data_IF_729574194949
#
_entry.id   IF_729574194949
#
_cell.length_a   1.000
_cell.length_b   1.000
_cell.length_c   1.000
_cell.angle_alpha   90.00
_cell.angle_beta   90.00
_cell.angle_gamma   90.00
#
_symmetry.space_group_name_H-M   'P 1'
#
loop_
_entity.id
_entity.type
_entity.pdbx_description
1 polymer ?
#
# COMPACT_ATOMS: atom_id res chain seq x y z
N UNK A 1 -0.36 -23.95 -1.30
CA UNK A 1 -0.46 -22.61 -2.17
C UNK A 1 -1.53 -21.65 -1.24
N UNK A 2 -1.02 -20.48 -1.06
CA UNK A 2 -2.22 -19.56 -0.70
C UNK A 2 -2.81 -18.47 -1.58
N UNK A 3 -3.67 -18.12 -1.37
CA UNK A 3 -4.78 -17.26 -1.43
C UNK A 3 -4.27 -15.56 -0.99
N UNK A 4 -3.83 -15.01 -1.45
CA UNK A 4 -3.92 -13.18 -0.67
C UNK A 4 -3.67 -11.80 -1.96
N UNK A 5 -4.19 -10.73 -0.91
CA UNK A 5 -4.87 -9.87 -1.73
C UNK A 5 -2.98 -9.11 -2.03
N UNK A 6 -2.64 -9.12 -2.94
CA UNK A 6 -1.30 -8.79 -3.47
C UNK A 6 -1.40 -6.94 -3.51
N UNK A 7 -2.27 -6.78 -3.53
CA UNK A 7 -2.72 -5.04 -3.52
C UNK A 7 -2.26 -4.48 -1.63
N UNK A 8 -1.95 -5.58 -1.10
CA UNK A 8 -1.64 -5.32 0.42
C UNK A 8 0.06 -4.95 0.39
N UNK A 9 0.56 -5.84 -0.44
CA UNK A 9 2.35 -5.39 -0.54
C UNK A 9 2.41 -4.33 -1.53
N UNK A 10 1.84 -4.23 -2.50
CA UNK A 10 1.94 -2.57 -3.42
C UNK A 10 1.65 -1.67 -2.46
N UNK A 11 0.55 -1.70 -1.61
CA UNK A 11 0.18 -0.20 -0.99
C UNK A 11 1.69 0.21 -0.10
N UNK A 12 1.82 -1.47 0.82
CA UNK A 12 3.13 -1.12 2.01
C UNK A 12 4.04 -1.06 1.05
N UNK A 13 4.71 -1.06 -0.21
CA UNK A 13 5.84 -1.09 -0.90
C UNK A 13 5.80 0.57 -1.22
N UNK A 14 4.38 1.41 -1.58
CA UNK A 14 3.86 2.76 -2.06
C UNK A 14 4.49 3.63 -1.18
N UNK A 15 3.90 3.17 0.41
CA UNK A 15 3.62 3.65 1.27
C UNK A 15 5.00 4.14 1.87
N UNK A 16 6.02 2.96 1.75
CA UNK A 16 7.49 3.10 2.71
C UNK A 16 8.32 4.55 1.72
N UNK A 17 8.01 4.28 0.48
CA UNK A 17 8.73 4.82 -0.50
C UNK A 17 8.36 6.52 -0.11
N UNK A 18 6.87 6.75 -0.21
CA UNK A 18 6.50 7.98 -0.04
C UNK A 18 6.78 8.88 1.35
N UNK A 19 6.94 7.77 2.36
CA UNK A 19 7.32 8.05 4.00
C UNK A 19 9.25 8.80 4.22
N UNK A 20 9.96 8.24 3.07
CA UNK A 20 10.92 8.42 3.10
C UNK A 20 11.28 9.99 3.10
N UNK A 21 10.79 10.82 2.50
CA UNK A 21 11.38 12.12 2.01
C UNK A 21 10.68 12.69 3.06
N UNK A 22 9.46 12.28 4.07
CA UNK A 22 8.41 13.29 4.68
C UNK A 22 9.24 13.08 6.16
N UNK A 23 9.67 14.35 6.83
CA UNK A 23 10.15 14.18 7.99
C UNK A 23 9.07 15.17 9.22
N UNK A 24 7.94 15.85 8.42
CA UNK A 24 7.62 16.23 9.19
C UNK A 24 5.54 15.57 10.01
N UNK A 25 5.78 14.50 9.70
CA UNK A 25 4.87 13.59 10.01
C UNK A 25 5.13 12.32 11.11
N UNK A 26 3.49 12.07 11.36
CA UNK A 26 4.26 10.77 12.90
C UNK A 26 4.17 9.39 11.77
N UNK A 27 5.24 8.60 11.70
CA UNK A 27 5.34 7.60 11.00
C UNK A 27 5.61 6.52 12.10
N UNK A 28 4.85 6.16 12.54
CA UNK A 28 5.01 4.98 14.49
C UNK A 28 4.16 4.20 13.27
N UNK A 29 4.28 2.92 13.86
CA UNK A 29 3.54 1.66 13.42
C UNK A 29 1.81 2.00 13.53
N UNK A 30 1.63 2.30 14.31
CA UNK A 30 -0.09 3.11 14.09
C UNK A 30 -0.44 3.70 13.36
N UNK A 31 0.34 4.78 12.77
CA UNK A 31 -0.17 5.50 11.71
C UNK A 31 0.25 5.40 10.30
N UNK A 32 1.27 4.13 10.10
CA UNK A 32 1.63 3.54 9.09
C UNK A 32 0.45 2.45 8.84
N UNK A 33 0.16 1.42 9.58
CA UNK A 33 -1.18 0.81 9.74
C UNK A 33 -2.34 1.71 9.25
N UNK A 34 -2.67 2.60 9.85
CA UNK A 34 -4.12 3.38 9.09
C UNK A 34 -3.78 4.03 7.88
N UNK A 35 -2.80 4.37 7.61
CA UNK A 35 -2.45 4.79 6.15
C UNK A 35 -2.57 3.40 5.37
N UNK A 36 -2.24 2.64 6.13
CA UNK A 36 -2.38 1.28 4.59
C UNK A 36 -3.85 1.01 4.46
N UNK A 37 -4.57 0.75 5.57
CA UNK A 37 -5.91 0.38 5.62
C UNK A 37 -6.78 1.31 5.01
N UNK A 38 -6.01 2.67 4.97
CA UNK A 38 -6.97 3.54 4.79
C UNK A 38 -6.64 3.79 2.86
N UNK A 39 -5.49 3.37 2.42
CA UNK A 39 -5.17 3.30 0.97
C UNK A 39 -6.22 2.14 0.36
N UNK A 40 -6.51 0.57 0.65
CA UNK A 40 -6.17 -0.31 0.68
C UNK A 40 -8.07 -0.26 0.66
N UNK A 41 -8.89 0.19 1.33
CA UNK A 41 -9.96 0.66 1.35
C UNK A 41 -10.49 1.03 0.45
N UNK A 42 -9.72 2.06 -0.35
CA UNK A 42 -10.22 3.27 -1.70
C UNK A 42 -9.72 1.64 -3.02
N UNK A 43 -9.04 1.12 -3.01
CA UNK A 43 -8.57 0.29 -3.91
C UNK A 43 -9.16 -1.00 -4.50
N UNK A 44 -8.80 -1.81 -5.66
CA UNK A 44 -10.21 -3.19 -5.88
C UNK A 44 -9.11 -4.07 -5.18
N UNK A 45 -9.06 -5.04 -4.60
CA UNK A 45 -8.48 -6.05 -4.07
C UNK A 45 -7.62 -6.84 -5.32
N UNK A 46 -6.44 -7.13 -5.51
CA UNK A 46 -6.52 -8.12 -5.88
C UNK A 46 -5.84 -9.42 -5.38
N UNK A 47 -6.24 -10.63 -5.75
CA UNK A 47 -6.49 -11.69 -5.21
C UNK A 47 -5.43 -12.43 -6.21
N UNK A 48 -4.18 -12.66 -5.57
CA UNK A 48 -3.05 -14.30 -6.60
C UNK A 48 -3.32 -15.24 -5.36
N UNK A 49 -2.43 -16.12 -6.46
CA UNK A 49 -2.16 -17.78 -5.73
C UNK A 49 -0.79 -17.73 -5.86
N UNK A 50 -0.13 -17.94 -4.69
CA UNK A 50 0.94 -18.42 -4.43
C UNK A 50 1.83 -19.74 -4.22
N UNK A 51 2.83 -19.75 -5.22
CA UNK A 51 3.16 -20.89 -5.67
C UNK A 51 4.85 -20.42 -5.45
N UNK A 52 5.42 -20.99 -4.28
CA UNK A 52 6.90 -20.75 -4.55
C UNK A 52 7.65 -20.53 -5.75
N UNK A 53 8.02 -18.90 -5.77
CA UNK A 53 8.77 -18.67 -6.97
C UNK A 53 7.98 -18.40 -8.55
N UNK A 54 6.60 -18.59 -8.42
CA UNK A 54 5.78 -18.43 -9.55
C UNK A 54 5.17 -17.06 -9.70
N UNK A 55 4.81 -16.18 -8.64
CA UNK A 55 4.45 -15.46 -8.55
C UNK A 55 4.85 -14.10 -9.10
N UNK A 56 6.35 -13.89 -8.93
CA UNK A 56 7.24 -12.88 -9.39
C UNK A 56 6.54 -11.63 -10.81
N UNK A 57 6.47 -12.24 -11.73
CA UNK A 57 6.02 -11.82 -12.95
C UNK A 57 5.22 -11.45 -13.07
N UNK A 58 3.91 -11.94 -13.11
CA UNK A 58 2.98 -11.51 -12.97
C UNK A 58 2.66 -10.23 -11.71
N UNK A 59 3.38 -10.33 -11.02
CA UNK A 59 3.18 -9.77 -10.11
C UNK A 59 3.80 -8.02 -10.06
N UNK A 60 4.37 -8.00 -11.12
CA UNK A 60 5.03 -6.98 -11.44
C UNK A 60 4.09 -5.83 -12.66
N UNK A 61 3.35 -7.35 -13.36
CA UNK A 61 2.57 -6.66 -14.22
C UNK A 61 1.00 -5.91 -13.44
N UNK A 62 0.70 -6.98 -12.55
CA UNK A 62 -0.05 -5.64 -11.81
C UNK A 62 0.44 -3.97 -10.77
N UNK A 63 1.36 -4.38 -10.68
CA UNK A 63 2.29 -3.08 -10.27
C UNK A 63 2.61 -2.20 -11.72
N UNK A 64 2.96 -2.33 -12.12
CA UNK A 64 2.54 -1.38 -13.87
C UNK A 64 1.30 -0.91 -13.91
N UNK A 65 0.29 -1.83 -13.67
CA UNK A 65 -1.09 -1.62 -14.54
C UNK A 65 -1.92 -0.56 -13.00
N UNK A 66 -1.52 -0.59 -11.91
CA UNK A 66 -2.25 -0.31 -10.84
C UNK A 66 -1.14 1.43 -10.13
N UNK A 67 -0.13 1.58 -10.59
CA UNK A 67 0.81 2.32 -10.01
C UNK A 67 0.17 3.38 -9.99
N UNK A 68 -0.03 4.13 -10.75
CA UNK A 68 -1.11 5.50 -10.81
C UNK A 68 -2.18 5.61 -9.37
N UNK A 69 -2.76 4.49 -9.35
CA UNK A 69 -3.88 4.53 -8.94
C UNK A 69 -3.29 4.37 -7.41
N UNK A 70 -2.74 3.44 -7.44
CA UNK A 70 -2.05 3.32 -6.14
C UNK A 70 -1.19 4.50 -5.25
N UNK A 71 -0.53 4.86 -6.19
CA UNK A 71 0.04 6.41 -5.76
C UNK A 71 -1.03 7.87 -4.92
N UNK A 72 -1.77 7.46 -5.75
CA UNK A 72 -2.90 8.23 -5.78
C UNK A 72 -3.77 8.24 -4.26
N UNK A 73 -3.90 6.74 -3.90
CA UNK A 73 -5.03 6.88 -2.52
C UNK A 73 -3.55 6.90 -1.63
N UNK A 74 -2.16 6.06 -1.95
CA UNK A 74 -1.37 6.20 -0.93
C UNK A 74 -1.29 7.95 -0.50
N UNK A 75 -1.33 8.89 -0.64
CA UNK A 75 -0.74 10.27 -1.22
C UNK A 75 -2.33 10.50 -0.29
N UNK A 76 -3.29 10.51 -0.57
CA UNK A 76 -4.22 10.65 -0.08
C UNK A 76 -4.16 10.08 1.48
N UNK A 77 -4.23 8.73 1.69
CA UNK A 77 -4.24 8.54 2.97
C UNK A 77 -3.36 8.71 3.49
N UNK A 78 -1.74 9.04 3.51
CA UNK A 78 -0.81 10.07 4.27
C UNK A 78 -1.32 10.95 4.67
N UNK A 79 -2.06 12.05 3.78
CA UNK A 79 -2.48 13.49 4.12
C UNK A 79 -3.56 13.31 5.24
N UNK A 80 -4.69 12.24 4.79
CA UNK A 80 -5.74 12.37 5.87
C UNK A 80 -5.17 11.60 6.97
N UNK A 81 -4.49 10.91 7.03
CA UNK A 81 -4.32 10.10 8.81
C UNK A 81 -2.98 10.71 9.78
N UNK A 82 -2.61 12.16 8.63
CA UNK A 82 -1.72 13.43 9.08
C UNK A 82 -2.54 14.22 9.82
N UNK A 83 -3.32 14.46 9.42
CA UNK A 83 -4.51 15.53 9.65
C UNK A 83 -4.80 14.96 10.93
N UNK A 84 -5.56 14.05 11.35
CA UNK A 84 -5.96 13.52 12.50
C UNK A 84 -5.26 11.90 12.80
N UNK A 85 -4.14 12.17 13.77
CA UNK A 85 -3.52 10.81 13.96
C UNK A 85 -4.52 10.08 15.16
N UNK A 86 -4.52 9.19 15.32
CA UNK A 86 -5.69 8.19 16.48
C UNK A 86 -4.61 7.81 17.64
N UNK A 87 -3.58 8.35 17.73
CA UNK A 87 -2.92 7.71 19.28
C UNK A 87 -2.87 9.56 20.30
#
# INVERSE_FOLDING_TARGET
MEVYNYMEYIVQDALEDSLKNKNDICKCQKCRSDMQACALNKLPAKYVVSEKGRVFTKLQEVEIQFRADVLREVTKAIAQVSKNPTH
#
